data_IF_213783223980
#
_entry.id   IF_213783223980
#
_cell.length_a   1.000
_cell.length_b   1.000
_cell.length_c   1.000
_cell.angle_alpha   90.00
_cell.angle_beta   90.00
_cell.angle_gamma   90.00
#
_symmetry.space_group_name_H-M   'P 1'
#
loop_
_entity.id
_entity.type
_entity.pdbx_description
1 polymer ?
#
# COMPACT_ATOMS: atom_id res chain seq x y z
N UNK A 1 -34.36 -16.58 -24.16
CA UNK A 1 -33.19 -15.75 -23.89
C UNK A 1 -32.99 -15.95 -22.35
N UNK A 2 -31.60 -16.25 -22.43
CA UNK A 2 -31.14 -16.57 -21.00
C UNK A 2 -30.92 -14.88 -20.37
N UNK A 3 -31.72 -14.63 -19.51
CA UNK A 3 -31.30 -13.89 -18.40
C UNK A 3 -29.94 -13.45 -17.83
N UNK A 4 -29.06 -12.73 -18.22
CA UNK A 4 -27.70 -12.49 -17.76
C UNK A 4 -27.83 -12.25 -16.52
N UNK A 5 -27.86 -12.87 -14.84
CA UNK A 5 -27.65 -12.63 -14.15
C UNK A 5 -26.49 -11.37 -13.80
N UNK A 6 -27.33 -10.29 -13.75
CA UNK A 6 -26.30 -9.29 -13.57
C UNK A 6 -25.36 -9.65 -12.00
N UNK A 7 -24.37 -9.51 -11.68
CA UNK A 7 -23.22 -9.55 -10.77
C UNK A 7 -24.53 -8.93 -9.47
N UNK A 8 -24.60 -9.40 -8.12
CA UNK A 8 -24.65 -8.46 -7.19
C UNK A 8 -23.78 -7.52 -7.00
N UNK A 9 -23.97 -6.49 -6.85
CA UNK A 9 -23.34 -5.31 -6.50
C UNK A 9 -22.55 -5.45 -5.23
N UNK A 10 -21.62 -5.28 -5.37
CA UNK A 10 -20.05 -5.34 -3.91
C UNK A 10 -20.31 -6.36 -3.20
N UNK A 11 -19.89 -7.22 -3.04
CA UNK A 11 -19.10 -7.97 -2.28
C UNK A 11 -18.01 -7.31 -1.90
N UNK A 12 -18.21 -7.20 -0.28
CA UNK A 12 -17.08 -5.94 0.34
C UNK A 12 -15.68 -6.46 0.34
N UNK A 13 -14.92 -6.15 -0.82
CA UNK A 13 -13.69 -6.49 -0.88
C UNK A 13 -13.16 -6.02 0.62
N UNK A 14 -13.05 -5.54 1.57
CA UNK A 14 -12.81 -5.54 2.75
C UNK A 14 -12.61 -7.07 3.20
N UNK A 15 -14.30 -7.42 3.31
CA UNK A 15 -14.61 -8.83 3.80
C UNK A 15 -13.46 -10.23 3.28
N UNK A 16 -13.79 -10.09 1.68
CA UNK A 16 -12.85 -11.27 1.04
C UNK A 16 -11.17 -10.85 1.23
N UNK A 17 -11.37 -9.77 1.06
CA UNK A 17 -9.41 -9.95 1.69
C UNK A 17 -9.28 -11.01 2.98
N UNK A 18 -10.31 -10.17 4.26
CA UNK A 18 -10.24 -10.24 5.54
C UNK A 18 -10.43 -11.89 5.35
N UNK A 19 -11.68 -12.67 4.93
CA UNK A 19 -11.61 -14.27 4.61
C UNK A 19 -10.43 -14.97 4.01
N UNK A 20 -9.86 -14.19 3.00
CA UNK A 20 -8.89 -14.55 2.16
C UNK A 20 -7.26 -14.95 3.02
N UNK A 21 -7.07 -13.60 3.60
CA UNK A 21 -5.59 -13.51 3.96
C UNK A 21 -5.17 -14.42 4.83
N UNK A 22 -5.72 -14.94 5.31
CA UNK A 22 -5.57 -16.51 6.59
C UNK A 22 -5.01 -17.59 5.66
N UNK A 23 -5.31 -17.79 4.00
CA UNK A 23 -4.69 -18.66 3.25
C UNK A 23 -3.18 -17.79 2.32
N UNK A 24 -3.20 -16.68 2.71
CA UNK A 24 -1.59 -16.52 2.25
C UNK A 24 -0.54 -15.73 2.75
N UNK A 25 0.42 -16.09 1.97
CA UNK A 25 1.79 -15.91 3.30
C UNK A 25 3.13 -15.68 2.58
N UNK A 26 3.50 -14.99 2.54
CA UNK A 26 5.07 -14.51 2.18
C UNK A 26 6.14 -15.35 2.43
N UNK A 27 6.49 -15.72 1.10
CA UNK A 27 7.63 -16.70 1.05
C UNK A 27 8.71 -16.16 1.07
N UNK A 28 9.87 -16.11 2.06
CA UNK A 28 10.73 -14.95 2.14
C UNK A 28 12.12 -15.30 0.90
N UNK A 29 12.47 -16.81 0.77
CA UNK A 29 13.44 -17.24 0.20
C UNK A 29 12.89 -16.85 -1.50
N UNK A 30 11.90 -16.93 -1.70
CA UNK A 30 11.37 -16.57 -3.13
C UNK A 30 11.16 -15.10 -3.48
N UNK A 31 10.74 -14.27 -2.58
CA UNK A 31 10.22 -13.12 -2.37
C UNK A 31 9.53 -12.63 -2.83
N UNK A 32 8.24 -13.47 -3.01
CA UNK A 32 6.74 -13.78 -3.40
C UNK A 32 5.44 -14.01 -2.47
N UNK A 33 4.58 -13.34 -2.95
CA UNK A 33 3.01 -14.42 -2.07
C UNK A 33 2.80 -15.41 -2.54
N UNK A 34 2.61 -16.19 -1.86
CA UNK A 34 2.13 -17.52 -2.51
C UNK A 34 0.91 -18.29 -1.62
N UNK A 35 -0.34 -18.99 -1.97
CA UNK A 35 -1.44 -19.42 -1.46
C UNK A 35 -1.41 -20.84 -1.64
N UNK A 36 -1.64 -21.74 -0.35
CA UNK A 36 -1.86 -22.67 -0.19
C UNK A 36 -3.60 -23.22 -1.38
N UNK A 37 -3.23 -24.08 -2.51
CA UNK A 37 -4.29 -24.32 -3.24
C UNK A 37 -5.06 -25.59 -2.98
N UNK A 38 -4.62 -26.00 -2.06
CA UNK A 38 -5.33 -27.04 -1.50
C UNK A 38 -7.00 -27.22 -0.73
N UNK A 39 -6.88 -26.16 -0.35
CA UNK A 39 -8.07 -25.54 0.56
C UNK A 39 -9.13 -25.28 -0.31
N UNK A 40 -10.35 -25.52 0.40
CA UNK A 40 -11.76 -25.89 -0.64
C UNK A 40 -12.41 -24.18 -0.53
N UNK A 41 -11.49 -24.01 -1.72
CA UNK A 41 -11.86 -22.21 -1.71
C UNK A 41 -12.83 -22.26 -2.99
N UNK A 42 -13.70 -21.24 -3.47
CA UNK A 42 -14.72 -21.37 -4.58
C UNK A 42 -13.48 -20.59 -5.66
N UNK A 43 -14.16 -21.28 -6.78
CA UNK A 43 -13.37 -20.76 -8.30
C UNK A 43 -13.04 -19.21 -8.01
N UNK A 44 -14.17 -18.62 -7.38
CA UNK A 44 -14.31 -17.26 -7.83
C UNK A 44 -13.20 -16.48 -6.57
N UNK A 45 -13.11 -17.15 -5.46
CA UNK A 45 -11.88 -16.81 -4.54
C UNK A 45 -10.56 -16.90 -5.02
N UNK A 46 -10.44 -18.25 -5.67
CA UNK A 46 -9.47 -18.71 -6.50
C UNK A 46 -8.62 -17.66 -7.29
N UNK A 47 -9.30 -17.44 -8.20
CA UNK A 47 -9.76 -16.47 -9.50
C UNK A 47 -8.80 -14.80 -8.74
N UNK A 48 -9.71 -14.60 -7.62
CA UNK A 48 -9.40 -13.11 -7.48
C UNK A 48 -7.79 -13.50 -6.47
N UNK A 49 -7.72 -14.42 -5.22
CA UNK A 49 -6.23 -14.35 -5.26
C UNK A 49 -5.26 -14.53 -5.97
N UNK A 50 -5.36 -15.00 -7.21
CA UNK A 50 -4.33 -15.76 -8.10
C UNK A 50 -3.90 -14.50 -8.65
N UNK A 51 -5.47 -13.50 -9.13
CA UNK A 51 -5.14 -12.39 -10.16
C UNK A 51 -4.41 -11.22 -8.93
N UNK A 52 -4.47 -11.19 -7.57
CA UNK A 52 -4.11 -10.42 -6.80
C UNK A 52 -1.78 -10.03 -6.15
N UNK A 53 -2.01 -11.60 -6.22
CA UNK A 53 -0.93 -12.09 -5.75
C UNK A 53 -0.07 -11.40 -7.29
N UNK A 54 -0.36 -12.65 -8.83
CA UNK A 54 0.09 -12.35 -9.39
C UNK A 54 0.66 -10.93 -9.73
N UNK A 55 -0.32 -9.92 -9.58
CA UNK A 55 0.08 -8.30 -9.99
C UNK A 55 1.34 -8.02 -8.94
N UNK A 56 0.75 -8.68 -7.44
CA UNK A 56 1.94 -7.77 -6.37
C UNK A 56 3.07 -8.33 -6.93
N UNK A 57 3.36 -9.96 -7.14
CA UNK A 57 4.17 -10.31 -7.01
C UNK A 57 5.04 -9.49 -8.44
N UNK A 58 4.51 -9.16 -9.42
CA UNK A 58 4.83 -8.71 -10.46
C UNK A 58 5.35 -6.77 -10.11
N UNK A 59 4.77 -6.73 -9.36
CA UNK A 59 4.96 -5.11 -8.40
C UNK A 59 6.34 -5.30 -7.64
N UNK A 60 6.37 -6.40 -7.12
CA UNK A 60 7.55 -6.80 -6.05
C UNK A 60 8.82 -6.80 -6.83
N UNK A 61 8.81 -7.61 -7.84
CA UNK A 61 9.82 -7.64 -9.06
C UNK A 61 10.47 -6.64 -9.30
N UNK A 62 9.56 -5.73 -9.39
CA UNK A 62 9.47 -4.25 -9.85
C UNK A 62 10.29 -2.77 -9.26
N UNK A 63 10.28 -3.41 -7.72
CA UNK A 63 10.92 -2.17 -6.97
C UNK A 63 12.11 -1.91 -7.20
N UNK A 64 12.41 -0.64 -7.03
CA UNK A 64 13.93 -0.02 -7.46
C UNK A 64 13.97 0.65 -6.01
N UNK A 65 14.65 -0.08 -5.40
CA UNK A 65 15.13 0.34 -3.72
C UNK A 65 16.43 1.51 -3.93
N UNK A 66 16.23 2.84 -3.38
CA UNK A 66 17.23 3.80 -3.18
C UNK A 66 18.22 3.30 -1.95
N UNK A 67 19.52 4.24 -2.14
CA UNK A 67 20.49 4.15 -1.51
C UNK A 67 20.28 4.39 0.20
N UNK A 68 18.80 5.08 0.52
CA UNK A 68 18.22 5.86 1.43
C UNK A 68 16.63 4.71 1.75
N UNK A 69 17.05 3.83 1.32
CA UNK A 69 15.54 2.92 1.56
C UNK A 69 15.83 1.60 1.88
N UNK A 70 15.45 1.04 3.04
CA UNK A 70 15.60 -0.44 3.39
C UNK A 70 14.45 -0.95 3.27
N UNK A 71 14.58 -2.53 3.19
CA UNK A 71 13.67 -3.61 2.58
C UNK A 71 14.08 -4.44 3.96
N UNK A 72 12.26 -4.57 4.34
CA UNK A 72 12.27 -5.89 5.09
C UNK A 72 11.03 -6.88 4.89
N UNK A 73 11.48 -8.15 5.02
CA UNK A 73 10.54 -9.31 4.45
C UNK A 73 9.73 -10.03 5.90
N UNK A 74 8.30 -9.48 6.02
CA UNK A 74 7.57 -10.19 6.88
C UNK A 74 7.35 -11.39 6.14
N UNK A 75 6.43 -12.13 7.23
CA UNK A 75 5.62 -13.08 6.98
C UNK A 75 3.93 -12.99 6.25
N UNK A 76 4.00 -11.34 6.12
CA UNK A 76 2.64 -10.95 5.71
C UNK A 76 3.13 -10.35 5.05
N UNK A 77 3.93 -9.10 4.84
CA UNK A 77 4.51 -7.91 4.04
C UNK A 77 5.52 -7.87 3.64
N UNK A 78 6.22 -7.19 2.97
CA UNK A 78 7.44 -6.73 2.75
C UNK A 78 7.16 -4.93 2.81
N UNK A 79 7.87 -4.59 3.91
CA UNK A 79 8.02 -3.18 4.01
C UNK A 79 9.23 -2.39 3.59
N UNK A 80 9.16 -1.74 3.24
CA UNK A 80 10.05 -0.66 2.76
C UNK A 80 9.76 0.55 3.19
N UNK A 81 11.05 1.55 4.28
CA UNK A 81 11.40 2.33 4.53
C UNK A 81 12.40 3.45 4.21
N UNK A 82 11.83 4.48 4.05
CA UNK A 82 13.20 5.10 3.40
C UNK A 82 13.14 6.30 4.58
N UNK A 83 14.81 6.08 5.02
CA UNK A 83 15.30 7.03 5.89
C UNK A 83 15.00 8.38 5.51
N UNK A 84 14.76 9.78 5.93
CA UNK A 84 15.15 11.31 5.73
C UNK A 84 16.18 11.42 5.47
N UNK A 85 17.05 11.70 4.36
CA UNK A 85 18.16 12.49 4.00
C UNK A 85 18.12 13.37 5.45
N UNK A 86 18.52 13.60 6.25
CA UNK A 86 18.29 14.95 7.15
C UNK A 86 20.01 15.52 7.36
N UNK A 87 19.90 16.74 7.12
CA UNK A 87 21.04 17.15 7.41
C UNK A 87 21.24 17.17 9.05
N UNK A 88 22.96 16.94 9.56
CA UNK A 88 23.36 16.66 11.05
C UNK A 88 22.79 17.79 11.42
N UNK A 89 21.86 17.58 12.97
CA UNK A 89 21.65 18.64 13.70
C UNK A 89 19.81 18.77 13.57
N UNK A 90 19.19 18.22 12.54
CA UNK A 90 17.96 18.34 12.40
C UNK A 90 16.67 16.92 13.73
N UNK A 91 17.59 16.29 13.98
CA UNK A 91 17.13 14.98 14.52
C UNK A 91 15.67 15.62 15.90
N UNK A 92 16.27 16.34 16.77
CA UNK A 92 15.57 17.44 17.80
C UNK A 92 14.73 17.66 17.48
N UNK A 93 13.85 17.56 16.12
CA UNK A 93 12.58 18.03 15.93
C UNK A 93 11.65 17.18 15.26
N UNK A 94 11.50 15.81 15.89
CA UNK A 94 10.58 14.28 15.30
C UNK A 94 8.88 14.59 16.04
N UNK A 95 8.34 14.90 15.30
CA UNK A 95 6.97 14.64 15.13
C UNK A 95 6.29 14.76 13.77
N UNK A 96 7.28 14.32 13.10
CA UNK A 96 7.40 14.56 11.38
C UNK A 96 7.16 12.98 10.78
N UNK A 97 6.44 12.00 11.38
CA UNK A 97 6.61 10.68 11.10
C UNK A 97 7.59 9.91 9.97
N UNK A 98 6.95 8.49 9.60
CA UNK A 98 7.96 8.32 8.37
C UNK A 98 7.91 7.78 7.14
N UNK A 99 7.95 8.16 6.03
CA UNK A 99 7.79 7.46 4.92
C UNK A 99 8.29 6.16 4.81
N UNK A 100 7.16 5.43 4.20
CA UNK A 100 7.34 3.92 4.05
C UNK A 100 6.27 3.12 3.55
N UNK A 101 6.26 2.27 2.54
CA UNK A 101 5.55 1.19 2.07
C UNK A 101 5.41 0.18 2.73
N UNK A 102 4.43 -0.49 3.14
CA UNK A 102 4.51 -1.83 3.36
C UNK A 102 3.51 -2.56 2.32
N UNK A 103 3.73 -3.67 1.40
CA UNK A 103 3.34 -3.92 0.38
C UNK A 103 2.46 -5.42 0.92
N UNK A 104 1.18 -5.46 0.79
CA UNK A 104 0.46 -7.05 1.13
C UNK A 104 -0.07 -7.37 -0.20
N UNK A 105 -0.71 -8.48 -0.45
CA UNK A 105 -0.95 -9.41 -1.36
C UNK A 105 -2.24 -8.68 -1.95
N UNK A 106 -2.99 -8.07 -1.13
CA UNK A 106 -4.36 -7.38 -2.03
C UNK A 106 -3.84 -5.42 -1.91
N UNK A 107 -2.81 -5.57 -1.46
CA UNK A 107 -2.86 -3.75 -1.93
C UNK A 107 -1.20 -3.12 -0.80
N UNK A 108 -1.86 -2.01 -0.10
CA UNK A 108 -0.36 -1.75 0.21
C UNK A 108 -0.85 -0.44 0.94
N UNK A 109 0.07 -0.05 2.65
CA UNK A 109 -0.22 0.68 3.59
C UNK A 109 0.89 1.57 2.96
N UNK A 110 0.64 3.10 2.98
CA UNK A 110 1.45 4.20 2.21
C UNK A 110 1.81 5.20 3.74
N UNK A 111 2.97 5.39 4.39
CA UNK A 111 3.24 6.26 5.25
C UNK A 111 3.84 7.45 4.43
N UNK A 112 3.43 8.84 4.84
CA UNK A 112 4.14 10.15 4.41
C UNK A 112 4.58 10.95 5.46
N UNK A 113 5.71 11.44 5.51
CA UNK A 113 6.50 11.72 6.87
C UNK A 113 5.79 13.82 6.39
N UNK A 114 5.55 14.01 7.67
CA UNK A 114 5.09 15.68 6.87
C UNK A 114 5.92 16.48 6.28
N UNK A 115 7.45 16.48 6.45
CA UNK A 115 8.28 16.62 4.84
C UNK A 115 8.44 16.05 3.62
N UNK A 116 7.54 15.17 3.50
CA UNK A 116 7.58 14.91 2.51
C UNK A 116 6.59 15.12 1.29
N UNK A 117 5.35 15.23 2.63
CA UNK A 117 3.80 15.16 2.26
C UNK A 117 3.97 16.69 1.81
N UNK A 118 4.31 17.33 2.42
CA UNK A 118 4.35 18.94 2.03
C UNK A 118 4.56 19.03 0.73
N UNK A 119 6.16 18.50 0.10
CA UNK A 119 6.53 18.39 -0.87
C UNK A 119 5.48 17.69 -1.84
N UNK A 120 5.53 16.55 -2.01
CA UNK A 120 4.56 15.53 -2.46
C UNK A 120 3.07 16.30 -2.85
N UNK A 121 2.54 16.98 -2.09
CA UNK A 121 1.26 18.01 -2.89
C UNK A 121 1.62 19.02 -3.94
N UNK A 122 3.01 18.90 -4.08
CA UNK A 122 2.99 19.72 -5.44
C UNK A 122 3.58 18.90 -7.21
N UNK A 123 4.44 17.63 -6.61
CA UNK A 123 5.18 17.32 -7.61
C UNK A 123 4.91 15.37 -7.66
N UNK A 124 4.44 15.15 -6.55
CA UNK A 124 4.15 13.53 -6.08
C UNK A 124 5.45 13.18 -5.17
N UNK A 125 5.98 12.23 -5.18
CA UNK A 125 6.56 11.68 -4.37
C UNK A 125 6.59 9.91 -5.26
N UNK A 126 8.30 9.59 -4.99
CA UNK A 126 8.54 8.11 -5.05
C UNK A 126 8.92 7.62 -4.53
N UNK A 127 8.86 5.96 -3.94
CA UNK A 127 9.26 5.45 -2.49
C UNK A 127 9.37 3.87 -3.00
N UNK A 128 10.45 3.20 -3.13
CA UNK A 128 10.65 2.04 -3.59
C UNK A 128 10.46 1.77 -5.49
N UNK A 129 10.45 2.73 -5.91
CA UNK A 129 10.17 3.13 -7.54
C UNK A 129 8.86 3.21 -8.14
N UNK A 130 7.86 3.27 -6.42
CA UNK A 130 6.43 3.79 -6.70
C UNK A 130 5.91 4.93 -6.92
N UNK A 131 5.48 5.21 -7.83
CA UNK A 131 5.06 6.87 -8.14
C UNK A 131 3.85 7.26 -6.99
N UNK A 132 3.65 7.92 -6.36
CA UNK A 132 2.26 8.78 -5.77
C UNK A 132 2.37 9.65 -5.98
N UNK A 133 1.40 9.93 -6.92
CA UNK A 133 0.98 11.02 -7.61
C UNK A 133 0.15 12.22 -6.60
N UNK A 134 0.51 13.54 -6.85
CA UNK A 134 -0.24 14.85 -5.87
C UNK A 134 -1.60 14.35 -6.03
N UNK A 135 -2.64 14.43 -7.25
CA UNK A 135 -3.51 13.96 -7.18
C UNK A 135 -3.75 13.34 -6.39
N UNK A 136 -3.28 11.77 -6.10
CA UNK A 136 -3.56 10.95 -4.82
C UNK A 136 -3.34 11.67 -3.32
N UNK A 137 -2.56 12.13 -3.42
CA UNK A 137 -2.18 13.03 -2.46
C UNK A 137 -2.84 14.05 -1.64
N UNK A 138 -3.50 14.66 -2.68
CA UNK A 138 -4.72 15.91 -2.85
C UNK A 138 -5.68 15.37 -2.18
N UNK A 139 -6.52 13.51 -3.29
CA UNK A 139 -7.77 13.31 -2.59
C UNK A 139 -7.43 12.60 -0.77
N UNK A 140 -6.38 12.15 -0.73
CA UNK A 140 -5.97 11.69 0.59
C UNK A 140 -6.34 13.23 1.65
N UNK A 141 -5.40 14.22 1.78
CA UNK A 141 -5.84 15.70 2.55
C UNK A 141 -7.05 15.90 2.15
N UNK A 142 -7.72 15.74 1.01
CA UNK A 142 -9.48 16.18 0.76
C UNK A 142 -10.19 15.46 2.00
N UNK A 143 -10.10 13.82 1.95
CA UNK A 143 -10.64 12.57 2.87
C UNK A 143 -10.26 13.38 4.18
N UNK A 144 -9.53 14.16 4.68
CA UNK A 144 -9.17 14.53 5.72
C UNK A 144 -8.96 15.80 6.28
N UNK A 145 -10.01 16.62 5.81
CA UNK A 145 -10.36 18.24 5.43
C UNK A 145 -9.72 19.30 5.82
N UNK A 146 -8.18 18.82 5.15
CA UNK A 146 -7.12 20.17 5.15
C UNK A 146 -6.69 20.00 3.30
N UNK A 147 -5.85 21.05 3.00
CA UNK A 147 -5.69 21.28 1.92
C UNK A 147 -4.23 22.01 2.22
N UNK A 148 -3.89 22.74 2.89
CA UNK A 148 -2.32 23.22 3.37
C UNK A 148 -2.07 24.46 4.63
N UNK A 149 -1.57 24.68 5.17
CA UNK A 149 -0.58 24.08 5.49
C UNK A 149 -0.62 22.79 5.84
N UNK A 150 0.01 21.49 5.87
CA UNK A 150 0.10 20.32 6.24
C UNK A 150 0.11 20.03 7.61
N UNK A 151 -0.50 19.99 8.63
CA UNK A 151 -0.26 19.35 10.24
C UNK A 151 1.01 18.82 10.42
N UNK A 152 0.77 17.45 9.86
CA UNK A 152 1.60 16.28 10.32
C UNK A 152 1.66 15.71 9.18
N UNK A 153 2.04 14.04 9.35
CA UNK A 153 2.06 13.46 8.18
C UNK A 153 1.11 12.61 7.68
N UNK A 154 0.39 11.77 6.76
CA UNK A 154 -0.15 10.71 6.48
C UNK A 154 -0.20 9.38 6.46
N UNK A 155 -0.99 8.37 6.92
CA UNK A 155 -0.95 7.04 6.36
C UNK A 155 -2.13 7.15 5.40
N UNK A 156 -2.45 6.09 4.50
CA UNK A 156 -3.14 5.61 3.26
C UNK A 156 -3.21 3.98 3.21
N UNK A 157 -4.01 3.37 3.24
CA UNK A 157 -4.68 2.28 2.56
C UNK A 157 -4.93 2.06 1.50
N UNK A 158 -4.22 1.19 0.39
CA UNK A 158 -4.88 1.77 -0.82
C UNK A 158 -4.94 -0.19 -1.35
N UNK A 159 -5.94 -0.02 -1.47
CA UNK A 159 -6.47 -1.46 -2.23
C UNK A 159 -6.24 -1.44 -4.19
N UNK A 160 -5.71 -2.61 -4.73
CA UNK A 160 -5.37 -2.54 -5.98
C UNK A 160 -6.39 -2.75 -6.47
N UNK A 161 -6.60 -2.36 -7.91
CA UNK A 161 -5.86 -1.44 -8.05
C UNK A 161 -5.02 -0.11 -7.79
N UNK A 162 -6.47 0.53 -7.56
CA UNK A 162 -6.03 2.24 -6.95
C UNK A 162 -7.08 2.41 -5.98
N UNK A 163 -7.60 2.22 -5.06
CA UNK A 163 -8.64 3.00 -4.65
C UNK A 163 -8.31 2.80 -3.30
N UNK A 164 -8.27 4.37 -2.61
CA UNK A 164 -7.99 4.76 -1.22
C UNK A 164 -8.90 3.99 -0.32
N UNK A 165 -9.08 2.87 0.85
CA UNK A 165 -9.84 2.58 1.51
C UNK A 165 -9.63 3.32 3.07
N UNK A 166 -8.73 3.50 3.56
CA UNK A 166 -8.49 4.65 4.76
C UNK A 166 -7.61 5.58 4.41
N UNK A 167 -7.78 6.58 5.44
CA UNK A 167 -6.71 7.81 5.23
C UNK A 167 -6.62 7.99 6.57
N UNK A 168 -5.84 8.25 7.53
CA UNK A 168 -5.58 9.07 9.01
C UNK A 168 -4.15 10.01 8.95
N UNK A 169 -4.32 10.75 10.20
CA UNK A 169 -2.85 11.14 10.39
C UNK A 169 -2.07 10.66 10.72
N UNK A 170 -0.82 10.53 10.81
CA UNK A 170 0.63 9.47 11.58
C UNK A 170 1.30 10.80 11.59
N UNK A 171 1.98 10.78 13.13
CA UNK A 171 3.16 11.22 13.82
C UNK A 171 4.26 10.31 14.36
#
# INVERSE_FOLDING_TARGET
MAKAEKLPSSIDENYIIKKLDKYVKFNKDKKIFEFDKDKNLSLEELNFLESKISETNKRLNNLIISDNEQIKYLSKKVKVTSTPNLKEGAYLRYAEGIDAIDFYWWGMDIWLSKTTLNKAVATGTIIAGVFISSARILVALQILGVWTPVPGGIYMKVHYPFGIAEVRWHG
#
